data_IF_492068960925
#
_entry.id   IF_492068960925
#
_cell.length_a   1.000
_cell.length_b   1.000
_cell.length_c   1.000
_cell.angle_alpha   90.00
_cell.angle_beta   90.00
_cell.angle_gamma   90.00
#
_symmetry.space_group_name_H-M   'P 1'
#
loop_
_entity.id
_entity.type
_entity.pdbx_description
1 polymer ?
#
# COMPACT_ATOMS: atom_id res chain seq x y z
N UNK A 1 -15.51 14.84 -0.28
CA UNK A 1 -15.20 13.24 -0.75
C UNK A 1 -14.84 12.98 -2.18
N UNK A 2 -15.32 13.49 -3.51
CA UNK A 2 -15.15 13.31 -4.69
C UNK A 2 -13.55 13.64 -4.77
N UNK A 3 -13.30 14.79 -4.46
CA UNK A 3 -11.20 14.85 -4.78
C UNK A 3 -10.20 13.95 -4.42
N UNK A 4 -11.16 13.78 -2.64
CA UNK A 4 -10.49 12.37 -1.32
C UNK A 4 -10.38 11.22 -2.61
N UNK A 5 -11.41 10.56 -3.14
CA UNK A 5 -11.67 9.33 -3.70
C UNK A 5 -11.01 9.30 -5.38
N UNK A 6 -11.11 10.68 -6.20
CA UNK A 6 -10.08 10.75 -7.08
C UNK A 6 -8.46 10.69 -6.83
N UNK A 7 -8.10 11.20 -5.85
CA UNK A 7 -6.20 11.39 -4.83
C UNK A 7 -6.22 9.71 -4.53
N UNK A 8 -7.37 8.71 -4.21
CA UNK A 8 -7.38 7.66 -3.61
C UNK A 8 -7.23 6.95 -4.87
N UNK A 9 -7.89 6.86 -5.51
CA UNK A 9 -7.78 5.99 -6.81
C UNK A 9 -6.67 6.15 -7.72
N UNK A 10 -5.83 7.63 -7.90
CA UNK A 10 -4.62 7.76 -8.18
C UNK A 10 -3.66 6.78 -7.67
N UNK A 11 -3.62 7.28 -6.18
CA UNK A 11 -2.31 6.59 -5.41
C UNK A 11 -2.84 5.39 -5.48
N UNK A 12 -4.10 4.49 -5.60
CA UNK A 12 -4.16 3.08 -5.70
C UNK A 12 -3.45 2.87 -6.93
N UNK A 13 -4.17 3.47 -8.04
CA UNK A 13 -2.95 2.79 -9.51
C UNK A 13 -1.82 2.78 -9.67
N UNK A 14 -0.89 4.02 -8.88
CA UNK A 14 0.93 4.14 -8.71
C UNK A 14 0.91 3.38 -7.70
N UNK A 15 0.57 2.73 -6.58
CA UNK A 15 0.50 1.44 -5.82
C UNK A 15 0.70 0.41 -6.26
N UNK A 16 -0.79 0.29 -6.87
CA UNK A 16 -0.51 -1.10 -8.21
C UNK A 16 0.50 -1.24 -8.75
N UNK A 17 1.22 -0.18 -9.67
CA UNK A 17 2.41 0.06 -10.55
C UNK A 17 3.53 -0.89 -9.49
N UNK A 18 3.89 0.58 -8.61
CA UNK A 18 4.76 0.04 -7.70
C UNK A 18 4.79 -1.60 -7.06
N UNK A 19 4.02 -1.99 -6.61
CA UNK A 19 3.76 -3.50 -6.57
C UNK A 19 3.87 -4.55 -7.64
N UNK A 20 3.19 -4.43 -8.72
CA UNK A 20 3.45 -5.14 -9.94
C UNK A 20 4.83 -5.22 -10.48
N UNK A 21 5.55 -3.58 -10.56
CA UNK A 21 6.56 -3.81 -11.64
C UNK A 21 7.77 -3.38 -10.53
N UNK A 22 8.04 -2.80 -9.27
CA UNK A 22 8.82 -2.83 -8.72
C UNK A 22 8.88 -4.21 -7.64
N UNK A 23 7.98 -4.17 -7.25
CA UNK A 23 7.96 -5.47 -5.96
C UNK A 23 7.97 -6.81 -6.29
N UNK A 24 7.16 -7.02 -7.22
CA UNK A 24 6.92 -8.37 -7.86
C UNK A 24 7.82 -9.08 -9.14
N UNK A 25 7.84 -7.75 -10.35
CA UNK A 25 8.92 -7.89 -11.26
C UNK A 25 9.93 -8.00 -11.25
N UNK A 26 10.20 -6.57 -10.55
CA UNK A 26 12.00 -6.69 -10.47
C UNK A 26 12.96 -6.86 -9.13
N UNK A 27 11.95 -6.92 -8.31
CA UNK A 27 12.83 -7.37 -7.16
C UNK A 27 12.38 -8.70 -6.60
N UNK A 28 11.33 -9.16 -7.27
CA UNK A 28 10.75 -10.48 -6.80
C UNK A 28 10.52 -10.94 -5.63
N UNK A 29 10.75 -9.82 -4.63
CA UNK A 29 10.32 -9.77 -3.13
C UNK A 29 9.85 -10.53 -2.31
N UNK A 30 8.78 -11.47 -3.01
CA UNK A 30 7.98 -12.54 -2.61
C UNK A 30 9.07 -13.73 -2.55
N UNK A 31 10.15 -13.88 -2.98
CA UNK A 31 10.78 -15.11 -3.42
C UNK A 31 12.49 -14.75 -2.50
N UNK A 32 12.72 -13.84 -1.96
CA UNK A 32 13.53 -13.18 -1.04
C UNK A 32 13.76 -13.72 -0.05
N UNK A 33 13.44 -14.73 0.11
CA UNK A 33 13.02 -15.73 2.00
C UNK A 33 13.27 -14.81 2.99
N UNK A 34 14.22 -15.25 4.23
CA UNK A 34 14.39 -14.27 5.16
C UNK A 34 15.11 -12.96 5.02
N UNK A 35 15.67 -12.16 3.85
CA UNK A 35 16.31 -11.45 3.53
C UNK A 35 14.92 -10.30 3.49
N UNK A 36 13.70 -10.61 2.85
CA UNK A 36 13.17 -9.25 2.54
C UNK A 36 11.68 -9.68 3.75
N UNK A 37 11.50 -9.99 5.08
CA UNK A 37 10.80 -10.89 5.74
C UNK A 37 10.18 -9.29 5.99
N UNK A 38 11.21 -8.08 6.69
CA UNK A 38 10.90 -7.45 7.83
C UNK A 38 10.30 -6.35 6.58
N UNK A 39 10.58 -5.94 5.48
CA UNK A 39 10.01 -5.45 4.28
C UNK A 39 8.74 -5.66 4.18
N UNK A 40 8.41 -7.03 3.66
CA UNK A 40 7.18 -7.73 3.49
C UNK A 40 6.40 -7.87 4.46
N UNK A 41 7.01 -7.25 5.92
CA UNK A 41 5.91 -7.28 6.79
C UNK A 41 4.96 -5.76 6.80
N UNK A 42 5.88 -4.73 6.64
CA UNK A 42 5.36 -3.67 6.68
C UNK A 42 4.65 -3.35 5.36
N UNK A 43 5.36 -3.56 4.38
CA UNK A 43 3.68 -4.33 3.18
C UNK A 43 2.59 -4.60 2.97
N UNK A 44 2.90 -5.77 4.04
CA UNK A 44 1.97 -6.67 4.26
C UNK A 44 0.53 -6.14 5.06
N UNK A 45 1.19 -4.90 5.67
CA UNK A 45 0.03 -4.25 7.07
C UNK A 45 -0.28 -3.05 6.19
N UNK A 46 0.62 -2.21 5.85
CA UNK A 46 0.02 -1.14 4.74
C UNK A 46 -0.90 -1.69 3.80
N UNK A 47 -0.73 -2.89 3.11
CA UNK A 47 -1.66 -3.47 2.12
C UNK A 47 -3.22 -3.17 2.78
N UNK A 48 -3.42 -3.87 3.81
CA UNK A 48 -4.79 -4.38 4.82
C UNK A 48 -5.34 -2.86 5.00
N UNK A 49 -4.35 -1.84 5.57
CA UNK A 49 -4.61 -0.27 5.61
C UNK A 49 -5.69 -0.09 4.30
N UNK A 50 -4.68 0.19 3.40
CA UNK A 50 -5.23 0.78 2.12
C UNK A 50 -6.66 -0.20 1.54
N UNK A 51 -6.69 -1.64 1.92
CA UNK A 51 -7.61 -2.24 1.25
C UNK A 51 -8.90 -1.75 1.98
N UNK A 52 -8.80 -1.51 3.79
CA UNK A 52 -10.47 -0.85 4.34
C UNK A 52 -10.29 0.44 3.51
N UNK A 53 -9.32 0.79 3.33
CA UNK A 53 -9.64 2.51 2.90
C UNK A 53 -10.41 2.35 1.43
N UNK A 54 -9.86 1.91 0.95
CA UNK A 54 -10.53 1.50 -0.40
C UNK A 54 -11.92 1.22 -0.64
N UNK A 55 -11.83 -0.02 0.26
CA UNK A 55 -12.95 -1.10 0.22
C UNK A 55 -14.54 0.42 0.84
N UNK A 56 -13.67 0.91 1.48
CA UNK A 56 -14.87 1.28 2.71
C UNK A 56 -15.58 3.17 2.35
N UNK A 57 -14.19 3.86 2.21
CA UNK A 57 -14.72 4.97 1.94
C UNK A 57 -15.69 5.13 1.03
N UNK A 58 -14.98 4.65 -0.05
CA UNK A 58 -16.48 5.29 -1.56
C UNK A 58 -18.13 4.71 -0.73
N UNK A 59 -18.19 3.85 0.31
CA UNK A 59 -19.12 3.16 0.52
C UNK A 59 -20.06 3.64 1.84
N UNK A 60 -19.15 3.87 2.59
CA UNK A 60 -19.36 4.23 4.54
C UNK A 60 -18.81 5.52 4.80
N UNK A 61 -19.56 6.27 5.49
CA UNK A 61 -19.17 7.58 6.64
C UNK A 61 -18.90 7.01 7.89
N UNK A 62 -17.90 6.83 8.53
CA UNK A 62 -17.05 6.70 9.64
C UNK A 62 -17.49 7.65 10.92
N UNK A 63 -18.44 7.67 11.36
CA UNK A 63 -18.87 8.47 12.09
C UNK A 63 -18.09 8.47 13.59
N UNK A 64 -18.12 9.60 14.75
CA UNK A 64 -17.76 9.52 15.89
C UNK A 64 -16.64 8.31 16.57
N UNK A 65 -16.73 7.75 17.19
CA UNK A 65 -15.71 6.59 17.73
C UNK A 65 -14.80 6.13 16.38
N UNK A 66 -15.55 5.68 15.27
CA UNK A 66 -14.93 5.12 13.77
C UNK A 66 -14.53 6.08 12.92
N UNK A 67 -14.36 7.49 13.35
CA UNK A 67 -13.83 8.53 12.84
C UNK A 67 -12.47 8.76 13.79
N UNK A 68 -12.50 8.71 14.55
CA UNK A 68 -11.41 8.37 15.49
C UNK A 68 -10.15 7.18 15.35
N UNK A 69 -10.97 6.14 15.20
CA UNK A 69 -10.23 4.30 14.69
C UNK A 69 -9.55 4.91 13.38
N UNK A 70 -10.41 5.32 12.50
CA UNK A 70 -9.96 5.88 10.50
C UNK A 70 -8.84 6.86 11.02
N UNK A 71 -8.83 7.67 11.66
CA UNK A 71 -7.45 8.87 11.64
C UNK A 71 -6.41 7.35 12.56
N UNK A 72 -6.76 7.23 13.77
CA UNK A 72 -5.40 6.44 13.91
C UNK A 72 -4.48 5.63 13.11
N UNK A 73 -5.46 5.08 12.22
CA UNK A 73 -5.36 4.00 10.27
C UNK A 73 -4.51 4.66 9.89
N UNK A 74 -4.75 6.10 9.66
CA UNK A 74 -3.92 6.75 8.77
C UNK A 74 -2.45 7.34 9.52
N UNK A 75 -2.52 7.37 10.54
CA UNK A 75 -1.76 7.64 11.63
C UNK A 75 -0.28 6.47 11.23
N UNK A 76 -1.08 5.58 11.51
CA UNK A 76 -0.37 4.07 11.94
C UNK A 76 0.22 4.33 10.50
N UNK A 77 -0.42 4.27 8.89
CA UNK A 77 0.25 4.04 7.76
C UNK A 77 1.04 5.14 7.53
N UNK A 78 1.03 5.94 8.05
CA UNK A 78 2.39 6.98 7.71
C UNK A 78 3.46 6.51 8.25
N UNK A 79 3.13 6.12 9.77
CA UNK A 79 4.56 5.64 10.38
C UNK A 79 5.03 3.87 9.96
N UNK A 80 4.23 3.59 9.13
CA UNK A 80 4.64 2.28 8.37
C UNK A 80 5.50 2.99 6.94
N UNK A 81 4.76 3.77 6.65
CA UNK A 81 5.32 4.66 5.08
C UNK A 81 6.66 5.13 5.52
N UNK A 82 6.64 5.82 6.63
CA UNK A 82 8.04 6.40 7.25
C UNK A 82 9.43 5.17 7.34
N UNK A 83 8.71 3.81 8.24
CA UNK A 83 9.16 3.38 8.35
C UNK A 83 10.05 2.25 7.28
N UNK A 84 9.12 2.10 6.08
CA UNK A 84 9.10 1.63 4.70
C UNK A 84 10.62 2.15 4.18
N UNK A 85 10.75 3.51 3.92
CA UNK A 85 11.68 3.96 3.10
C UNK A 85 12.95 3.70 4.41
N UNK A 86 13.11 3.48 5.28
CA UNK A 86 14.26 3.17 6.12
C UNK A 86 14.81 1.68 6.23
N UNK A 87 13.60 0.88 6.55
CA UNK A 87 13.43 -0.92 5.94
C UNK A 87 14.11 -1.24 4.83
N UNK A 88 13.49 -0.44 3.74
CA UNK A 88 13.70 -0.66 2.33
C UNK A 88 15.54 -0.49 2.33
N UNK A 89 15.56 0.63 2.18
CA UNK A 89 17.23 0.87 1.96
C UNK A 89 17.79 0.03 2.78
N UNK A 90 17.92 -0.31 3.96
CA UNK A 90 18.80 -1.45 4.31
C UNK A 90 18.34 -2.76 4.02
N UNK A 91 17.29 -3.23 3.84
CA UNK A 91 17.12 -4.43 3.18
C UNK A 91 17.33 -4.81 1.85
N UNK A 92 17.87 -3.70 0.84
CA UNK A 92 17.94 -4.14 -0.30
C UNK A 92 18.96 -3.43 -0.73
N UNK A 93 19.96 -3.09 0.38
CA UNK A 93 21.47 -2.41 0.12
C UNK A 93 22.48 -3.66 -0.17
N UNK A 94 22.08 -4.97 0.06
CA UNK A 94 22.74 -5.66 -0.44
C UNK A 94 22.39 -6.65 -1.64
N UNK A 95 21.23 -6.00 -2.03
CA UNK A 95 20.77 -6.95 -3.29
C UNK A 95 20.89 -5.32 -4.62
N UNK A 96 21.86 -4.48 -4.24
CA UNK A 96 21.70 -3.36 -5.44
C UNK A 96 20.87 -2.44 -5.08
N UNK A 97 20.58 -1.95 -4.14
CA UNK A 97 19.41 -0.87 -3.48
C UNK A 97 18.60 -0.78 -3.99
N UNK A 98 17.69 0.27 -3.37
CA UNK A 98 16.47 0.64 -3.63
C UNK A 98 16.43 1.24 -5.84
N UNK A 99 15.57 1.09 -6.54
CA UNK A 99 15.58 1.35 -7.62
C UNK A 99 15.45 2.81 -8.02
N UNK A 100 16.21 3.65 -8.66
CA UNK A 100 15.93 5.02 -8.98
C UNK A 100 14.50 5.28 -9.17
N UNK A 101 13.63 4.57 -10.31
CA UNK A 101 12.54 4.84 -10.54
C UNK A 101 11.88 4.54 -9.05
N UNK A 102 11.94 3.78 -8.09
CA UNK A 102 11.24 3.38 -7.17
C UNK A 102 10.80 4.36 -6.39
N UNK A 103 12.01 5.21 -6.15
CA UNK A 103 12.14 6.46 -5.09
C UNK A 103 11.55 7.20 -5.99
N UNK A 104 11.48 7.69 -7.22
CA UNK A 104 10.60 8.90 -7.69
C UNK A 104 9.25 8.29 -7.54
N UNK A 105 8.71 7.20 -7.81
CA UNK A 105 7.39 6.66 -7.44
C UNK A 105 7.05 6.68 -6.41
N UNK A 106 8.04 6.30 -5.21
CA UNK A 106 7.37 6.79 -3.54
C UNK A 106 7.14 7.84 -3.10
N UNK A 107 7.87 8.92 -3.76
CA UNK A 107 8.13 10.29 -3.79
C UNK A 107 6.38 11.11 -4.46
N UNK A 108 6.15 10.85 -5.34
CA UNK A 108 4.78 11.14 -6.19
C UNK A 108 3.84 10.23 -5.08
N UNK A 109 3.70 9.12 -4.63
CA UNK A 109 2.86 8.72 -3.79
C UNK A 109 2.57 9.20 -2.78
N UNK A 110 4.17 9.83 -2.03
CA UNK A 110 3.95 11.03 -1.08
C UNK A 110 3.40 12.41 -1.37
N UNK A 111 3.25 12.64 -1.77
CA UNK A 111 2.29 13.91 -2.56
C UNK A 111 1.08 13.72 -2.63
N UNK A 112 0.95 12.83 -3.32
CA UNK A 112 -0.99 12.55 -3.39
C UNK A 112 -0.98 11.72 -2.24
N UNK A 113 -0.87 11.48 -1.80
CA UNK A 113 -1.42 10.88 -0.08
C UNK A 113 -1.63 12.04 0.63
N UNK A 114 -0.31 12.80 0.81
CA UNK A 114 -0.58 14.70 1.45
C UNK A 114 -1.64 15.29 0.84
N UNK A 115 -1.79 15.34 -0.58
CA UNK A 115 -2.83 16.20 -0.90
C UNK A 115 -4.16 15.35 -0.65
N UNK A 116 -4.18 14.37 -0.51
CA UNK A 116 -5.79 13.34 -0.18
C UNK A 116 -5.73 13.68 0.95
N UNK A 117 -5.03 13.80 2.02
CA UNK A 117 -5.07 13.86 3.58
C UNK A 117 -5.40 15.60 3.77
N UNK A 118 -5.27 16.02 3.00
CA UNK A 118 -5.37 17.83 3.05
C UNK A 118 -6.85 17.97 2.95
N UNK A 119 -7.67 17.02 1.86
CA UNK A 119 -8.93 17.12 1.66
C UNK A 119 -9.67 16.46 2.50
N UNK A 120 -9.30 15.27 3.06
CA UNK A 120 -9.78 14.49 3.81
C UNK A 120 -9.86 14.67 5.48
N UNK A 121 -8.99 15.31 6.19
CA UNK A 121 -8.59 15.48 7.49
C UNK A 121 -10.27 16.42 7.45
N UNK A 122 -10.47 17.70 7.34
CA UNK A 122 -11.61 18.29 7.08
C UNK A 122 -12.89 17.66 7.17
N UNK A 123 -12.97 16.74 6.72
CA UNK A 123 -14.15 15.58 6.73
C UNK A 123 -14.00 14.58 7.87
N UNK A 124 -12.83 13.87 7.99
CA UNK A 124 -12.73 13.15 8.95
C UNK A 124 -13.08 13.57 10.62
N UNK A 125 -12.98 15.71 10.48
CA UNK A 125 -13.05 15.88 11.96
C UNK A 125 -14.53 16.36 11.53
N UNK A 126 -15.09 16.63 10.81
CA UNK A 126 -16.66 16.41 10.41
C UNK A 126 -17.20 15.16 10.90
N UNK A 127 -16.83 14.26 10.58
CA UNK A 127 -17.56 12.87 11.08
C UNK A 127 -17.44 12.42 12.88
N UNK A 128 -16.15 12.82 12.92
CA UNK A 128 -15.91 12.70 14.13
C UNK A 128 -16.36 13.29 15.55
N UNK A 129 -17.32 14.45 14.63
CA UNK A 129 -18.82 15.49 15.83
C UNK A 129 -20.00 14.25 15.42
N UNK A 130 -19.83 14.08 14.65
CA UNK A 130 -21.50 12.51 14.57
C UNK A 130 -21.74 12.03 15.56
N UNK A 131 -22.62 11.59 16.06
CA UNK A 131 -23.00 10.25 16.55
C UNK A 131 -21.82 9.14 15.73
N UNK A 132 -21.26 7.81 16.69
CA UNK A 132 -20.60 6.78 16.58
C UNK A 132 -21.88 5.96 15.87
N UNK A 133 -21.27 5.75 13.97
CA UNK A 133 -22.25 4.81 13.34
C UNK A 133 -21.01 4.82 12.26
N UNK A 134 -21.21 3.66 11.51
CA UNK A 134 -21.26 3.77 9.93
C UNK A 134 -22.57 3.93 9.09
N UNK A 135 -22.43 5.15 8.83
CA UNK A 135 -23.04 5.38 8.18
C UNK A 135 -23.37 5.30 6.47
N UNK A 136 -24.28 4.77 5.89
CA UNK A 136 -23.85 4.55 4.26
C UNK A 136 -24.11 6.10 3.66
N UNK A 137 -22.83 5.83 2.60
CA UNK A 137 -23.11 7.13 1.94
C UNK A 137 -24.29 7.06 0.34
N UNK A 138 -25.03 7.87 -0.36
CA UNK A 138 -25.51 7.53 -0.90
C UNK A 138 -25.11 7.44 -2.58
N UNK A 139 -25.23 6.66 -3.43
CA UNK A 139 -24.45 6.14 -4.23
C UNK A 139 -23.41 7.54 -5.49
N UNK A 140 -25.08 8.41 -5.64
CA UNK A 140 -24.63 9.24 -6.53
C UNK A 140 -24.27 9.46 -7.81
N UNK A 141 -23.11 10.57 -7.87
CA UNK A 141 -22.33 10.50 -9.05
C UNK A 141 -20.77 9.76 -8.68
N UNK A 142 -20.86 9.38 -7.24
CA UNK A 142 -19.68 8.58 -7.05
C UNK A 142 -19.48 6.73 -7.53
N UNK A 143 -20.53 6.40 -7.75
CA UNK A 143 -20.95 5.09 -8.35
C UNK A 143 -19.82 4.60 -9.12
N UNK A 144 -19.10 5.56 -9.80
CA UNK A 144 -18.16 4.31 -11.36
C UNK A 144 -16.81 4.35 -10.20
N UNK A 145 -16.46 5.42 -9.41
CA UNK A 145 -15.61 5.39 -8.40
C UNK A 145 -15.54 3.98 -7.29
N UNK A 146 -16.58 4.11 -7.16
CA UNK A 146 -17.11 2.44 -5.96
C UNK A 146 -16.78 1.55 -6.85
N UNK A 147 -16.89 1.66 -7.99
CA UNK A 147 -16.41 0.36 -9.03
C UNK A 147 -15.44 0.02 -9.36
N UNK A 148 -14.40 1.27 -9.48
CA UNK A 148 -13.11 1.39 -9.89
C UNK A 148 -12.33 0.64 -8.77
N UNK A 149 -12.58 1.47 -7.14
CA UNK A 149 -11.91 1.55 -6.09
C UNK A 149 -12.03 -0.39 -5.22
N UNK A 150 -13.08 -0.76 -5.58
CA UNK A 150 -13.50 -2.48 -5.57
C UNK A 150 -12.35 -3.68 -5.86
N UNK A 151 -12.63 -3.34 -6.88
CA UNK A 151 -10.91 -4.02 -7.82
C UNK A 151 -10.01 -3.63 -7.10
N UNK A 152 -9.43 -2.78 -6.85
CA UNK A 152 -8.11 -1.84 -6.04
C UNK A 152 -7.61 -3.12 -5.02
N UNK A 153 -9.06 -2.14 -3.80
CA UNK A 153 -9.21 -2.65 -2.76
C UNK A 153 -9.26 -4.06 -2.39
N UNK A 154 -9.67 -5.06 -3.41
CA UNK A 154 -9.25 -6.44 -3.06
C UNK A 154 -7.63 -6.88 -3.59
N UNK A 155 -7.48 -6.63 -4.65
CA UNK A 155 -6.20 -6.52 -5.20
C UNK A 155 -5.45 -6.11 -4.47
N UNK A 156 -5.40 -5.70 -3.29
CA UNK A 156 -4.27 -4.63 -2.38
C UNK A 156 -3.90 -5.64 -1.24
N UNK A 157 -5.56 -6.23 -1.20
CA UNK A 157 -5.63 -6.79 0.07
C UNK A 157 -5.08 -8.25 0.29
N UNK A 158 -5.57 -9.31 -1.30
CA UNK A 158 -4.62 -10.04 -2.22
C UNK A 158 -2.93 -9.79 -1.92
N UNK A 159 -2.33 -9.08 -2.25
CA UNK A 159 -1.12 -8.68 -2.62
C UNK A 159 -0.76 -8.67 -1.22
N UNK A 160 -1.51 -7.89 0.06
CA UNK A 160 -0.77 -7.69 1.09
C UNK A 160 -0.94 -8.90 2.10
N UNK A 161 -2.27 -10.04 1.40
CA UNK A 161 -1.62 -11.49 2.64
C UNK A 161 -0.53 -12.50 1.89
N UNK A 162 -0.51 -11.56 0.63
CA UNK A 162 0.75 -12.66 0.05
C UNK A 162 2.05 -12.38 0.36
N UNK A 163 2.48 -11.06 0.78
CA UNK A 163 3.57 -10.59 1.52
C UNK A 163 3.22 -10.86 2.98
N UNK A 164 2.45 -10.61 3.66
CA UNK A 164 2.45 -11.12 5.10
C UNK A 164 2.78 -13.46 5.04
N UNK A 165 2.15 -13.89 3.85
CA UNK A 165 2.47 -15.15 3.89
C UNK A 165 4.02 -15.22 3.42
N UNK A 166 4.54 -14.83 2.34
CA UNK A 166 5.78 -14.88 2.16
C UNK A 166 6.81 -14.67 3.42
N UNK A 167 6.50 -13.62 3.95
CA UNK A 167 7.30 -13.09 5.65
C UNK A 167 7.49 -13.83 6.66
N UNK A 168 5.95 -15.25 6.70
CA UNK A 168 6.04 -16.34 7.18
C UNK A 168 6.77 -17.64 6.85
N UNK A 169 7.30 -17.24 5.76
CA UNK A 169 8.14 -18.37 5.10
C UNK A 169 7.41 -19.32 3.83
N UNK A 170 6.04 -18.94 3.70
CA UNK A 170 5.51 -19.78 2.76
C UNK A 170 6.26 -19.53 1.41
N UNK A 171 5.78 -20.82 1.09
CA UNK A 171 6.42 -21.25 -0.24
C UNK A 171 5.77 -20.99 -1.59
N UNK A 172 4.62 -21.31 -0.94
CA UNK A 172 3.17 -20.99 -2.11
C UNK A 172 3.54 -19.58 -2.95
N UNK A 173 3.79 -18.25 -1.32
CA UNK A 173 3.82 -17.12 -1.78
C UNK A 173 4.99 -16.51 -2.42
N UNK A 174 5.96 -17.22 -2.60
CA UNK A 174 7.27 -17.07 -3.21
C UNK A 174 6.73 -17.27 -5.25
N UNK A 175 5.84 -17.85 -5.31
CA UNK A 175 5.44 -17.97 -6.85
C UNK A 175 4.67 -16.81 -7.69
N UNK A 176 5.38 -16.87 -8.58
CA UNK A 176 5.72 -17.59 -9.33
C UNK A 176 7.67 -17.12 -9.62
N UNK A 177 7.72 -16.60 -8.56
CA UNK A 177 9.18 -16.35 -8.56
C UNK A 177 10.08 -17.62 -8.15
N UNK A 178 10.84 -17.97 -8.60
CA UNK A 178 11.91 -19.09 -7.64
C UNK A 178 13.45 -18.39 -8.38
N UNK A 179 14.04 -17.82 -7.09
CA UNK A 179 15.77 -17.77 -6.80
C UNK A 179 16.91 -18.94 -7.58
N UNK A 180 16.82 -19.19 -8.57
CA UNK A 180 18.16 -19.76 -8.48
C UNK A 180 19.02 -19.41 -8.07
N UNK A 181 19.91 -20.30 -7.62
CA UNK A 181 20.95 -20.10 -6.84
C UNK A 181 22.08 -19.04 -7.38
N UNK A 182 21.87 -19.48 -8.69
CA UNK A 182 22.70 -18.65 -9.72
C UNK A 182 22.58 -17.24 -10.01
N UNK A 183 21.43 -16.50 -9.70
CA UNK A 183 20.93 -15.14 -9.87
C UNK A 183 21.94 -14.51 -8.61
N UNK A 184 22.49 -14.67 -8.06
CA UNK A 184 23.54 -14.03 -7.27
C UNK A 184 25.12 -13.81 -8.41
N UNK A 185 25.05 -14.78 -9.22
CA UNK A 185 26.03 -14.20 -10.04
C UNK A 185 26.16 -13.47 -11.13
N UNK A 186 24.71 -13.70 -12.29
CA UNK A 186 24.41 -12.58 -12.71
C UNK A 186 24.73 -11.05 -12.89
N UNK A 187 23.86 -10.67 -11.73
CA UNK A 187 23.99 -9.19 -10.98
C UNK A 187 25.14 -9.22 -10.43
N UNK A 188 27.05 -9.28 -10.41
CA UNK A 188 27.64 -9.24 -10.41
C UNK A 188 28.26 -8.83 -11.36
N UNK A 189 28.39 -9.83 -12.75
CA UNK A 189 28.99 -8.92 -13.84
C UNK A 189 28.00 -7.82 -14.86
N UNK A 190 27.28 -7.24 -13.90
CA UNK A 190 26.89 -6.39 -14.90
C UNK A 190 26.84 -5.36 -14.40
N UNK A 191 27.92 -4.44 -12.93
CA UNK A 191 27.53 -3.79 -12.49
C UNK A 191 29.12 -2.59 -12.86
N UNK A 192 29.16 -1.50 -13.68
CA UNK A 192 30.04 -0.70 -14.05
C UNK A 192 30.71 -0.26 -12.62
#
# INVERSE_FOLDING_TARGET
>A
MTAVLLLMLTQALIGAFDTLYFHEYRARLPARGGQARAELRLHGVRAVIYAVLFGTLPWVAWHGLFAALLGLLLLVEIVITQADFVVEDEVRRPLGGVFPGERVTHSIMGIVYGAMLAHFVPVLLAWAAEPTALAIVPAGELSWLRLALGPLALGVLVSGLRDLAAASGSRLAAWPWRLVPDDEAANAETMP
#
